data_IF_969164606257
#
_entry.id   IF_969164606257
#
_cell.length_a   1.000
_cell.length_b   1.000
_cell.length_c   1.000
_cell.angle_alpha   90.00
_cell.angle_beta   90.00
_cell.angle_gamma   90.00
#
_symmetry.space_group_name_H-M   'P 1'
#
loop_
_entity.id
_entity.type
_entity.pdbx_description
1 polymer ?
#
# COMPACT_ATOMS: atom_id res chain seq x y z
N UNK A 1 7.95 -45.68 10.07
CA UNK A 1 7.04 -44.45 10.77
C UNK A 1 6.95 -43.55 9.41
N UNK A 2 5.61 -43.33 9.40
CA UNK A 2 5.76 -41.92 8.75
C UNK A 2 5.53 -40.90 9.93
N UNK A 3 6.52 -40.07 9.79
CA UNK A 3 6.54 -38.51 11.04
C UNK A 3 5.73 -37.52 10.21
N UNK A 4 4.22 -37.52 11.11
CA UNK A 4 3.27 -36.48 10.40
C UNK A 4 4.16 -35.17 10.23
N UNK A 5 3.53 -34.82 9.28
CA UNK A 5 4.58 -32.82 9.38
C UNK A 5 3.66 -32.29 10.29
N UNK A 6 4.50 -31.43 11.36
CA UNK A 6 3.55 -30.52 11.89
C UNK A 6 2.89 -29.80 10.88
N UNK A 7 1.03 -29.67 11.56
CA UNK A 7 0.36 -28.66 10.70
C UNK A 7 0.19 -27.74 12.00
N UNK A 8 0.06 -26.55 11.19
CA UNK A 8 -0.54 -25.26 12.26
C UNK A 8 -1.45 -24.67 11.83
N UNK A 9 -2.81 -24.35 12.89
CA UNK A 9 -3.70 -23.78 12.53
C UNK A 9 -4.10 -22.27 12.26
N UNK A 10 -5.03 -21.91 11.43
CA UNK A 10 -4.89 -20.62 11.04
C UNK A 10 -5.13 -19.51 12.06
N UNK A 11 -4.96 -19.62 12.99
CA UNK A 11 -4.91 -18.85 14.30
C UNK A 11 -3.61 -18.58 14.41
N UNK A 12 -3.01 -19.68 14.46
CA UNK A 12 -1.31 -20.00 14.52
C UNK A 12 -0.07 -19.50 14.38
N UNK A 13 -0.75 -19.20 12.41
CA UNK A 13 0.05 -18.83 11.49
C UNK A 13 -0.25 -17.24 11.13
N UNK A 14 -1.17 -16.95 11.25
CA UNK A 14 -1.98 -15.57 11.23
C UNK A 14 -1.41 -14.97 12.47
N UNK A 15 -0.77 -15.60 13.60
CA UNK A 15 -0.12 -14.73 14.74
C UNK A 15 0.89 -14.15 14.52
N UNK A 16 1.86 -15.53 14.09
CA UNK A 16 3.40 -16.08 13.81
C UNK A 16 3.60 -15.09 12.71
N UNK A 17 2.62 -14.83 11.35
CA UNK A 17 3.06 -13.26 10.60
C UNK A 17 2.52 -11.96 10.99
N UNK A 18 1.88 -11.93 12.29
CA UNK A 18 1.14 -10.71 12.48
C UNK A 18 0.12 -9.97 11.44
N UNK A 19 -0.57 -11.12 10.80
CA UNK A 19 -1.70 -10.97 10.24
C UNK A 19 -3.07 -11.31 11.13
N UNK A 20 -3.73 -10.53 9.79
CA UNK A 20 -5.42 -10.85 10.31
C UNK A 20 -5.66 -12.58 9.63
N UNK A 21 -6.19 -12.94 10.69
CA UNK A 21 -7.01 -14.49 10.02
C UNK A 21 -7.93 -14.06 8.49
N UNK A 22 -8.60 -12.76 8.71
CA UNK A 22 -9.06 -12.85 7.52
C UNK A 22 -8.17 -12.32 5.91
N UNK A 23 -6.90 -11.85 6.28
CA UNK A 23 -6.02 -11.69 5.46
C UNK A 23 -5.87 -12.81 5.04
N UNK A 24 -5.47 -13.94 5.49
CA UNK A 24 -4.78 -15.65 5.61
C UNK A 24 -6.14 -16.19 4.30
N UNK A 25 -7.10 -15.99 4.78
CA UNK A 25 -8.88 -16.64 4.22
C UNK A 25 -9.33 -15.31 2.63
N UNK A 26 -8.24 -14.38 2.62
CA UNK A 26 -8.37 -14.03 1.16
C UNK A 26 -7.40 -14.38 0.43
N UNK A 27 -6.51 -14.95 0.88
CA UNK A 27 -5.15 -15.26 -0.04
C UNK A 27 -6.05 -16.88 -0.22
N UNK A 28 -6.26 -17.61 0.51
CA UNK A 28 -7.11 -18.77 -0.04
C UNK A 28 -7.86 -18.50 -0.83
N UNK A 29 -9.10 -17.19 -0.50
CA UNK A 29 -9.37 -17.17 -2.47
C UNK A 29 -9.23 -16.66 -3.10
N UNK A 30 -7.94 -16.17 -3.35
CA UNK A 30 -7.26 -15.97 -4.17
C UNK A 30 -6.39 -17.07 -4.90
N UNK A 31 -6.42 -18.07 -4.32
CA UNK A 31 -5.48 -19.45 -4.74
C UNK A 31 -4.51 -19.45 -4.33
N UNK A 32 -3.71 -18.98 -3.71
CA UNK A 32 -2.27 -18.43 -3.38
C UNK A 32 -1.74 -19.66 -2.51
N UNK A 33 -2.55 -19.80 -1.53
CA UNK A 33 -2.31 -20.82 -0.31
C UNK A 33 -3.71 -21.68 -0.62
N UNK A 34 -3.44 -22.75 0.25
CA UNK A 34 -4.64 -23.82 0.67
C UNK A 34 -4.17 -24.21 1.48
N UNK A 35 -5.48 -24.49 2.21
CA UNK A 35 -4.89 -25.09 3.66
C UNK A 35 -4.47 -26.80 3.31
N UNK A 36 -3.37 -27.34 3.95
CA UNK A 36 -3.19 -28.91 3.46
C UNK A 36 -3.95 -30.05 4.20
N UNK A 37 -5.08 -28.99 5.75
CA UNK A 37 -5.98 -29.83 6.01
C UNK A 37 -6.91 -28.89 6.45
N UNK A 38 -8.50 -29.67 6.16
CA UNK A 38 -9.56 -29.15 7.24
C UNK A 38 -10.60 -29.99 7.69
N UNK A 39 -10.36 -29.63 8.96
CA UNK A 39 -11.39 -30.45 10.03
C UNK A 39 -12.11 -30.85 9.52
N UNK A 40 -13.03 -31.91 9.40
CA UNK A 40 -14.77 -32.25 8.84
C UNK A 40 -15.42 -31.61 10.19
N UNK A 41 -15.35 -32.11 11.25
CA UNK A 41 -16.28 -31.94 12.13
C UNK A 41 -16.36 -30.72 12.81
N UNK A 42 -15.02 -29.46 12.62
CA UNK A 42 -15.07 -28.33 13.40
C UNK A 42 -14.94 -27.29 12.32
N UNK A 43 -14.26 -27.34 10.79
CA UNK A 43 -13.99 -26.55 9.95
C UNK A 43 -13.07 -25.72 9.95
N UNK A 44 -11.90 -26.08 10.97
CA UNK A 44 -10.49 -25.56 11.40
C UNK A 44 -9.76 -25.91 10.35
N UNK A 45 -8.72 -25.07 9.69
CA UNK A 45 -7.77 -25.21 8.46
C UNK A 45 -6.72 -25.28 9.43
N UNK A 46 -5.82 -26.36 8.50
CA UNK A 46 -4.24 -26.79 8.77
C UNK A 46 -3.65 -26.49 7.90
N UNK A 47 -2.04 -25.66 8.22
CA UNK A 47 -1.22 -25.31 7.04
C UNK A 47 -0.20 -26.11 7.59
N UNK A 48 0.89 -26.55 6.20
CA UNK A 48 2.07 -27.19 6.46
C UNK A 48 3.44 -25.84 6.44
N UNK A 49 4.46 -26.60 6.72
CA UNK A 49 6.01 -25.76 6.86
C UNK A 49 5.84 -25.14 5.52
N UNK A 50 5.54 -25.71 4.07
CA UNK A 50 5.86 -25.46 3.01
C UNK A 50 4.76 -24.31 2.72
N UNK A 51 3.26 -24.46 3.33
CA UNK A 51 2.96 -23.68 2.94
C UNK A 51 2.93 -21.65 3.88
N UNK A 52 3.28 -22.47 5.07
CA UNK A 52 3.70 -21.08 5.42
C UNK A 52 5.04 -20.45 5.37
N UNK A 53 5.98 -20.85 4.46
CA UNK A 53 6.92 -20.72 3.56
C UNK A 53 6.57 -19.99 2.19
N UNK A 54 5.47 -20.62 2.05
CA UNK A 54 5.01 -20.07 0.66
C UNK A 54 4.11 -18.47 1.22
N UNK A 55 3.59 -18.79 2.21
CA UNK A 55 3.26 -17.12 2.89
C UNK A 55 3.82 -16.41 3.02
N UNK A 56 4.89 -16.77 4.16
CA UNK A 56 5.96 -15.28 3.98
C UNK A 56 6.77 -14.79 2.55
N UNK A 57 7.01 -15.45 1.55
CA UNK A 57 6.94 -14.78 0.41
C UNK A 57 6.10 -14.13 -0.27
N UNK A 58 4.62 -14.43 -0.21
CA UNK A 58 3.54 -13.85 -0.60
C UNK A 58 3.76 -12.21 0.11
N UNK A 59 3.84 -12.42 1.29
CA UNK A 59 3.54 -11.48 2.84
C UNK A 59 5.02 -10.14 1.84
N UNK A 60 6.23 -10.83 1.82
CA UNK A 60 7.11 -10.32 1.43
C UNK A 60 6.65 -9.48 0.27
N UNK A 61 6.29 -10.16 -1.21
CA UNK A 61 6.32 -9.46 -2.03
C UNK A 61 5.02 -8.76 -2.32
N UNK A 62 4.32 -9.01 -1.09
CA UNK A 62 3.21 -8.30 -0.92
C UNK A 62 3.98 -6.47 -0.39
N UNK A 63 4.75 -6.50 0.51
CA UNK A 63 5.68 -5.13 0.99
C UNK A 63 6.17 -4.68 0.07
N UNK A 64 6.97 -5.20 -0.95
CA UNK A 64 7.14 -4.58 -2.20
C UNK A 64 6.61 -4.04 -2.82
N UNK A 65 5.09 -4.43 -3.12
CA UNK A 65 4.64 -3.59 -4.00
C UNK A 65 3.91 -4.17 -4.53
N UNK A 66 3.52 -5.34 -4.75
CA UNK A 66 3.26 -6.92 -5.53
C UNK A 66 1.90 -6.65 -5.33
N UNK A 67 1.37 -6.86 -6.33
CA UNK A 67 -0.80 -7.18 -6.88
C UNK A 67 -0.52 -9.02 -6.02
N UNK A 68 -1.80 -8.98 -5.42
CA UNK A 68 -1.77 -10.45 -5.29
C UNK A 68 -2.19 -11.63 -6.60
N UNK A 69 -2.32 -10.48 -7.58
CA UNK A 69 -2.59 -11.69 -8.97
C UNK A 69 -0.73 -11.63 -9.47
N UNK A 70 -0.21 -10.61 -9.19
CA UNK A 70 1.32 -10.66 -9.95
C UNK A 70 1.89 -11.91 -9.12
N UNK A 71 1.59 -11.98 -7.39
CA UNK A 71 2.56 -12.80 -6.45
C UNK A 71 2.02 -13.97 -7.26
N UNK A 72 0.49 -14.19 -7.14
CA UNK A 72 0.07 -15.87 -7.59
C UNK A 72 0.44 -16.26 -9.23
N UNK A 73 0.69 -15.49 -9.72
CA UNK A 73 1.48 -16.03 -11.09
C UNK A 73 2.96 -16.10 -10.77
N UNK A 74 3.91 -15.25 -9.81
CA UNK A 74 5.33 -15.58 -9.93
C UNK A 74 5.36 -17.06 -8.82
N UNK A 75 4.35 -16.99 -7.57
CA UNK A 75 4.25 -18.40 -7.11
C UNK A 75 4.29 -19.60 -7.37
N UNK A 76 3.72 -19.84 -8.37
CA UNK A 76 2.91 -20.61 -9.55
C UNK A 76 3.57 -20.89 -10.62
N UNK A 77 5.41 -20.11 -10.49
CA UNK A 77 6.28 -20.32 -11.64
C UNK A 77 5.93 -19.76 -12.85
N UNK A 78 4.70 -18.85 -13.33
CA UNK A 78 4.47 -18.32 -14.32
C UNK A 78 5.02 -17.21 -15.26
N UNK A 79 6.37 -16.93 -14.19
CA UNK A 79 6.85 -16.00 -14.51
C UNK A 79 8.54 -16.66 -14.66
N UNK A 80 9.43 -16.18 -15.64
CA UNK A 80 10.62 -16.97 -15.72
C UNK A 80 11.91 -15.36 -14.97
N UNK A 81 13.29 -15.86 -14.83
CA UNK A 81 13.78 -15.18 -14.54
C UNK A 81 13.96 -13.84 -14.93
N UNK A 82 14.28 -13.46 -16.34
CA UNK A 82 13.90 -11.84 -16.80
C UNK A 82 12.61 -11.27 -16.55
N UNK A 83 11.55 -11.77 -16.32
CA UNK A 83 10.67 -11.17 -16.58
C UNK A 83 10.41 -10.68 -14.90
N UNK A 84 10.85 -11.68 -14.00
CA UNK A 84 11.03 -11.91 -12.96
C UNK A 84 12.27 -10.13 -12.21
N UNK A 85 12.78 -9.87 -12.57
CA UNK A 85 14.14 -9.40 -12.71
C UNK A 85 13.35 -8.04 -12.92
N UNK A 86 12.27 -7.66 -14.20
CA UNK A 86 11.89 -6.49 -15.07
C UNK A 86 11.04 -6.23 -14.25
N UNK A 87 10.04 -7.40 -13.17
CA UNK A 87 9.03 -6.89 -12.50
C UNK A 87 9.35 -6.26 -11.37
N UNK A 88 10.82 -6.84 -10.94
CA UNK A 88 11.35 -6.15 -9.56
C UNK A 88 11.98 -4.22 -9.64
N UNK A 89 12.40 -4.59 -10.64
CA UNK A 89 12.72 -3.43 -11.86
C UNK A 89 11.80 -2.07 -11.74
N UNK A 90 10.54 -2.65 -12.24
CA UNK A 90 9.45 -1.50 -12.11
C UNK A 90 8.84 -1.17 -10.67
N UNK A 91 8.74 -1.83 -9.87
CA UNK A 91 8.44 -2.05 -8.47
C UNK A 91 9.52 -0.73 -8.00
N UNK A 92 10.71 -1.20 -8.33
CA UNK A 92 11.42 0.14 -7.48
C UNK A 92 11.67 1.14 -8.22
N UNK A 93 11.39 1.36 -9.50
CA UNK A 93 11.41 2.72 -10.16
C UNK A 93 10.02 3.45 -9.97
N UNK A 94 9.03 2.34 -9.41
CA UNK A 94 7.73 2.69 -8.90
C UNK A 94 7.67 3.73 -7.48
N UNK A 95 8.38 3.02 -6.63
CA UNK A 95 9.64 3.58 -5.63
C UNK A 95 9.95 4.94 -5.58
N UNK A 96 10.69 4.97 -6.62
CA UNK A 96 11.74 5.92 -6.47
C UNK A 96 10.60 7.45 -7.03
N UNK A 97 9.97 7.32 -8.11
CA UNK A 97 8.80 8.10 -8.55
C UNK A 97 8.17 8.43 -6.80
N UNK A 98 7.53 7.65 -5.73
CA UNK A 98 6.91 7.70 -4.78
C UNK A 98 7.37 8.65 -3.88
N UNK A 99 9.29 8.53 -3.54
CA UNK A 99 10.08 9.12 -3.14
C UNK A 99 10.04 10.65 -3.73
N UNK A 100 10.36 10.96 -4.42
CA UNK A 100 10.13 12.29 -5.42
C UNK A 100 8.82 12.98 -5.36
N UNK A 101 7.79 12.13 -5.66
CA UNK A 101 6.44 12.42 -5.49
C UNK A 101 6.78 13.53 -3.93
N UNK A 102 6.55 12.30 -2.82
CA UNK A 102 6.71 12.95 -1.45
C UNK A 102 7.58 13.77 -0.75
N UNK A 103 8.85 13.86 -1.89
CA UNK A 103 9.87 15.19 -1.32
C UNK A 103 9.21 16.65 -1.82
N UNK A 104 8.37 16.38 -3.05
CA UNK A 104 7.92 17.45 -3.50
C UNK A 104 7.00 18.26 -2.66
N UNK A 105 6.42 17.49 -1.88
CA UNK A 105 5.13 17.26 -0.77
C UNK A 105 5.79 18.09 0.25
N UNK A 106 6.89 17.73 1.08
CA UNK A 106 7.77 18.32 1.96
C UNK A 106 7.74 19.59 1.75
N UNK A 107 8.37 19.82 0.51
CA UNK A 107 9.18 21.06 0.12
C UNK A 107 7.91 21.99 0.13
N UNK A 108 6.47 21.55 -0.53
CA UNK A 108 5.79 22.32 -0.18
C UNK A 108 5.06 23.13 1.13
N UNK A 109 5.00 21.73 1.70
CA UNK A 109 4.60 21.96 3.30
C UNK A 109 5.72 22.76 4.14
N UNK A 110 6.65 22.56 3.41
CA UNK A 110 7.86 23.20 4.38
C UNK A 110 7.67 24.94 4.16
N UNK A 111 7.42 25.33 2.77
CA UNK A 111 7.51 26.74 2.05
C UNK A 111 6.06 27.09 2.78
N UNK A 112 5.27 26.86 2.65
CA UNK A 112 4.18 26.56 3.29
C UNK A 112 3.92 27.65 4.65
N UNK A 113 4.80 26.56 5.46
CA UNK A 113 5.08 26.59 6.90
C UNK A 113 6.07 27.96 7.29
N UNK A 114 6.98 28.08 6.40
CA UNK A 114 8.02 29.50 6.05
C UNK A 114 7.09 30.70 6.36
N UNK A 115 6.20 30.94 5.12
CA UNK A 115 5.56 31.63 4.77
C UNK A 115 4.55 32.18 5.79
N UNK A 116 3.64 31.29 6.51
CA UNK A 116 3.00 30.99 7.56
C UNK A 116 3.95 31.66 9.20
N UNK A 117 4.93 31.34 8.73
CA UNK A 117 5.68 31.98 10.25
C UNK A 117 6.75 33.27 9.87
N UNK A 118 6.33 34.11 8.84
CA UNK A 118 6.88 35.34 8.17
C UNK A 118 6.25 36.41 8.31
N UNK A 119 4.59 36.06 8.13
CA UNK A 119 3.60 36.71 8.04
C UNK A 119 3.19 37.41 9.70
N UNK A 120 3.10 38.96 9.46
CA UNK A 120 3.22 39.74 10.33
C UNK A 120 1.50 39.49 11.19
N UNK A 121 0.73 39.19 9.89
CA UNK A 121 -0.62 38.93 10.69
C UNK A 121 -1.11 37.53 11.68
N UNK A 122 -1.57 37.84 12.50
CA UNK A 122 -2.15 36.43 13.42
C UNK A 122 -3.05 35.44 12.09
N UNK A 123 -3.19 35.05 11.81
CA UNK A 123 -4.04 34.32 10.93
C UNK A 123 -5.67 33.62 11.62
N UNK A 124 -6.81 34.56 11.86
CA UNK A 124 -7.32 33.32 12.52
C UNK A 124 -8.46 32.82 11.85
N UNK A 125 -8.11 31.56 11.49
CA UNK A 125 -9.02 30.86 10.48
C UNK A 125 -10.02 30.60 11.12
N UNK A 126 -10.11 30.28 12.41
CA UNK A 126 -12.08 30.77 13.21
C UNK A 126 -12.78 31.55 12.43
N UNK A 127 -12.45 32.81 12.16
CA UNK A 127 -13.14 34.08 12.46
C UNK A 127 -13.22 33.95 10.41
N UNK A 128 -12.91 33.10 9.59
CA UNK A 128 -13.00 32.97 8.45
C UNK A 128 -14.23 32.14 7.96
N UNK A 129 -15.00 32.85 6.86
CA UNK A 129 -16.07 31.75 6.47
C UNK A 129 -15.15 30.46 5.35
N UNK A 130 -16.08 29.40 5.35
CA UNK A 130 -15.94 28.39 4.38
C UNK A 130 -15.00 28.80 3.29
N UNK A 131 -15.58 29.21 2.64
CA UNK A 131 -14.61 30.59 0.97
C UNK A 131 -14.14 30.95 1.13
N UNK A 132 -13.99 31.73 2.13
CA UNK A 132 -12.35 32.52 2.97
C UNK A 132 -11.37 31.11 3.21
N UNK A 133 -11.68 30.47 4.18
CA UNK A 133 -10.35 29.49 4.34
C UNK A 133 -10.11 28.81 2.90
N UNK A 134 -11.34 27.77 2.16
CA UNK A 134 -10.49 27.46 1.11
C UNK A 134 -10.25 28.41 0.01
N UNK A 135 -9.81 29.81 -0.14
CA UNK A 135 -9.68 30.67 -1.15
C UNK A 135 -8.23 30.94 -0.65
N UNK A 136 -7.44 31.14 0.61
CA UNK A 136 -6.57 31.47 1.67
C UNK A 136 -5.65 29.94 1.90
N UNK A 137 -6.15 28.93 2.12
CA UNK A 137 -5.87 27.46 1.90
C UNK A 137 -4.69 27.71 0.29
N UNK A 138 -5.51 28.20 -1.01
CA UNK A 138 -5.42 27.60 -1.97
C UNK A 138 -3.79 28.72 -2.13
N UNK A 139 -4.29 29.85 -2.01
CA UNK A 139 -3.09 31.21 -1.96
C UNK A 139 -1.67 30.45 -1.42
N UNK A 140 -2.30 29.63 -0.58
CA UNK A 140 -0.84 29.29 0.90
C UNK A 140 -0.28 28.32 -0.03
N UNK A 141 -0.82 27.05 -0.88
CA UNK A 141 -0.44 26.25 -0.70
C UNK A 141 0.45 26.67 -2.40
N UNK A 142 0.08 27.53 -2.97
CA UNK A 142 1.04 28.16 -4.21
C UNK A 142 0.59 26.50 -4.87
N UNK A 143 -0.48 26.50 -5.84
CA UNK A 143 -0.60 25.74 -7.05
C UNK A 143 0.25 25.97 -8.16
N UNK A 144 0.75 27.19 -8.13
CA UNK A 144 1.70 27.92 -9.28
C UNK A 144 2.89 26.83 -9.33
N UNK A 145 3.17 26.30 -8.37
CA UNK A 145 4.76 25.54 -8.54
C UNK A 145 4.40 23.93 -8.46
N UNK A 146 2.81 23.26 -8.10
CA UNK A 146 3.00 22.16 -8.51
C UNK A 146 2.47 21.50 -9.98
N UNK A 147 1.67 22.46 -10.79
CA UNK A 147 1.03 22.68 -12.41
C UNK A 147 1.73 23.30 -13.24
N UNK A 148 2.89 23.50 -13.68
CA UNK A 148 2.98 23.15 -15.15
C UNK A 148 1.43 23.47 -16.01
N UNK A 149 0.69 24.10 -16.69
CA UNK A 149 -0.27 24.62 -17.66
C UNK A 149 -1.94 24.25 -16.73
N UNK A 150 -2.37 25.48 -16.70
CA UNK A 150 -4.02 25.95 -17.16
C UNK A 150 -5.33 25.31 -16.83
N UNK A 151 -6.05 24.96 -16.29
CA UNK A 151 -7.34 24.63 -16.33
C UNK A 151 -8.09 24.66 -15.60
N UNK A 152 -7.79 25.62 -14.77
CA UNK A 152 -8.64 26.54 -13.54
C UNK A 152 -9.01 27.53 -14.02
N UNK A 153 -9.31 27.72 -15.14
CA UNK A 153 -10.36 28.79 -15.45
C UNK A 153 -11.33 28.53 -16.73
N UNK A 154 -12.17 27.82 -16.42
CA UNK A 154 -13.81 27.31 -17.51
C UNK A 154 -14.47 27.19 -16.23
N UNK A 155 -14.28 26.59 -15.24
CA UNK A 155 -15.18 25.93 -14.18
C UNK A 155 -15.94 26.66 -13.19
N UNK A 156 -16.07 28.16 -13.58
CA UNK A 156 -16.62 29.53 -12.86
C UNK A 156 -17.27 30.40 -13.58
N UNK A 157 -17.82 29.96 -15.07
CA UNK A 157 -18.38 30.11 -15.93
C UNK A 157 -19.91 29.46 -16.31
N UNK A 158 -20.34 28.85 -15.24
CA UNK A 158 -21.41 27.55 -15.64
C UNK A 158 -21.94 27.45 -14.25
#
# INVERSE_FOLDING_TARGET
MSMEEPLMRIGEIAAFFNVSVKAIRIYEKKGIIKPAKVDPDTGYRYYSADQVQTLDALLELKMLGFSLSEIKNILSGGVNKNDLVAALVRKRLAWQDAIASAENKIDAIDKITERIAKSKEAIKLQELTDEQRAWLLVKMVCVEDLHGQSVLSEALWL
#
